data_IF_279192303718
#
_entry.id   IF_279192303718
#
_cell.length_a   1.000
_cell.length_b   1.000
_cell.length_c   1.000
_cell.angle_alpha   90.00
_cell.angle_beta   90.00
_cell.angle_gamma   90.00
#
_symmetry.space_group_name_H-M   'P 1'
#
loop_
_entity.id
_entity.type
_entity.pdbx_description
1 polymer ?
#
# COMPACT_ATOMS: atom_id res chain seq x y z
N UNK A 1 54.85 108.75 40.22
CA UNK A 1 53.78 108.73 40.91
C UNK A 1 53.43 108.16 39.62
N UNK A 2 52.87 106.57 39.93
CA UNK A 2 51.84 105.94 39.57
C UNK A 2 52.04 104.34 40.51
N UNK A 3 51.15 104.43 41.69
CA UNK A 3 50.92 103.04 42.13
C UNK A 3 50.23 102.57 41.57
N UNK A 4 50.35 100.66 41.64
CA UNK A 4 49.70 99.88 40.71
C UNK A 4 49.12 99.42 42.04
N UNK A 5 48.14 99.10 41.73
CA UNK A 5 46.91 98.16 43.49
C UNK A 5 46.10 96.91 42.80
N UNK A 6 46.48 95.45 42.74
CA UNK A 6 45.88 94.41 42.34
C UNK A 6 45.68 93.21 43.63
N UNK A 7 44.68 93.77 44.07
CA UNK A 7 43.92 92.73 44.91
C UNK A 7 43.96 91.18 44.73
N UNK A 8 44.21 91.16 46.28
CA UNK A 8 43.52 89.34 47.25
C UNK A 8 42.71 89.11 46.31
N UNK A 9 43.48 87.62 46.10
CA UNK A 9 43.44 86.55 45.68
C UNK A 9 42.22 85.96 46.90
N UNK A 10 40.69 85.76 46.35
CA UNK A 10 39.90 85.09 46.82
C UNK A 10 39.85 83.94 47.16
N UNK A 11 40.19 83.00 48.56
CA UNK A 11 40.42 81.17 48.02
C UNK A 11 38.88 80.95 47.68
N UNK A 12 38.68 80.52 46.41
CA UNK A 12 37.44 80.10 45.72
C UNK A 12 37.02 78.64 46.93
N UNK A 13 35.57 78.61 47.68
CA UNK A 13 34.85 77.93 48.49
C UNK A 13 34.94 76.73 48.24
N UNK A 14 35.50 75.58 48.92
CA UNK A 14 35.65 74.28 48.90
C UNK A 14 34.05 73.33 48.54
N UNK A 15 33.04 74.57 48.75
CA UNK A 15 31.32 74.24 48.70
C UNK A 15 31.21 74.27 46.95
N UNK A 16 31.78 74.96 46.30
CA UNK A 16 31.93 75.10 44.83
C UNK A 16 32.42 74.29 43.91
N UNK A 17 33.44 73.30 44.38
CA UNK A 17 34.10 71.95 43.97
C UNK A 17 33.19 71.02 44.30
N UNK A 18 32.28 70.65 45.45
CA UNK A 18 31.88 69.82 45.91
C UNK A 18 30.28 69.66 45.55
N UNK A 19 29.52 70.90 45.20
CA UNK A 19 28.46 70.76 44.32
C UNK A 19 28.71 70.69 42.82
N UNK A 20 29.44 71.14 42.07
CA UNK A 20 30.10 70.71 40.69
C UNK A 20 30.46 68.55 40.69
N UNK A 21 30.97 68.54 41.86
CA UNK A 21 31.46 67.05 41.86
C UNK A 21 30.12 65.98 42.19
N UNK A 22 29.00 66.65 42.79
CA UNK A 22 27.73 66.07 43.26
C UNK A 22 26.89 66.08 41.93
N UNK A 23 26.68 66.80 40.96
CA UNK A 23 26.70 66.83 40.03
C UNK A 23 26.84 65.73 38.66
N UNK A 24 28.33 65.96 38.95
CA UNK A 24 29.30 65.26 37.91
C UNK A 24 28.60 63.56 38.31
N UNK A 25 28.80 63.33 39.57
CA UNK A 25 28.22 62.01 40.34
C UNK A 25 26.94 61.46 40.01
N UNK A 26 25.52 62.52 39.61
CA UNK A 26 24.56 62.08 39.79
C UNK A 26 23.98 62.28 38.31
N UNK A 27 25.02 62.98 36.82
CA UNK A 27 25.20 63.41 35.51
C UNK A 27 26.46 61.51 35.43
N UNK A 28 26.89 61.30 36.33
CA UNK A 28 27.88 59.67 35.81
C UNK A 28 26.29 58.74 35.99
N UNK A 29 25.99 58.83 37.55
CA UNK A 29 24.79 57.74 37.60
C UNK A 29 23.47 57.18 36.60
N UNK A 30 23.20 59.04 36.17
CA UNK A 30 22.17 58.86 35.03
C UNK A 30 22.42 58.03 33.82
N UNK A 31 24.03 58.48 33.74
CA UNK A 31 24.79 58.27 31.97
C UNK A 31 24.41 56.59 32.16
N UNK A 32 25.20 55.68 33.41
CA UNK A 32 24.91 54.45 33.63
C UNK A 32 24.11 53.61 33.50
N UNK A 33 23.09 54.35 34.44
CA UNK A 33 21.44 54.19 34.39
C UNK A 33 20.59 53.86 32.68
N UNK A 34 21.22 55.24 32.15
CA UNK A 34 20.86 55.03 30.40
C UNK A 34 21.46 53.79 29.87
N UNK A 35 22.80 53.41 30.06
CA UNK A 35 23.71 52.55 29.10
C UNK A 35 22.85 50.92 29.81
N UNK A 36 22.84 51.02 30.90
CA UNK A 36 22.93 49.70 31.72
C UNK A 36 20.47 49.64 31.51
N UNK A 37 20.57 50.46 31.19
CA UNK A 37 18.63 50.83 30.85
C UNK A 37 18.75 49.93 29.29
N UNK A 38 19.90 50.14 28.20
CA UNK A 38 19.88 49.46 27.17
C UNK A 38 20.53 48.39 26.79
N UNK A 39 21.61 47.99 27.99
CA UNK A 39 22.59 46.60 27.75
C UNK A 39 21.42 45.49 28.18
N UNK A 40 20.24 45.54 29.54
CA UNK A 40 19.38 44.84 29.74
C UNK A 40 18.41 44.38 29.22
N UNK A 41 18.08 45.06 28.09
CA UNK A 41 16.85 44.62 27.10
C UNK A 41 17.20 43.51 26.11
N UNK A 42 16.74 42.26 26.03
CA UNK A 42 17.51 41.68 24.85
C UNK A 42 16.32 40.56 24.19
N UNK A 43 15.56 40.47 23.30
CA UNK A 43 14.63 39.82 22.42
C UNK A 43 15.40 38.66 21.93
N UNK A 44 14.67 37.27 22.25
CA UNK A 44 14.91 36.08 21.08
C UNK A 44 13.60 35.63 20.50
N UNK A 45 13.44 35.74 19.46
CA UNK A 45 12.71 35.10 18.66
C UNK A 45 12.71 33.42 18.15
N UNK A 46 11.89 32.70 18.78
CA UNK A 46 12.34 31.49 18.01
C UNK A 46 11.54 30.83 17.02
N UNK A 47 11.83 30.78 16.04
CA UNK A 47 11.08 30.68 14.67
C UNK A 47 10.56 29.35 14.53
N UNK A 48 9.24 29.06 14.02
CA UNK A 48 9.06 27.26 13.59
C UNK A 48 8.42 27.30 12.26
N UNK A 49 10.06 26.50 11.70
CA UNK A 49 9.66 26.67 9.78
C UNK A 49 8.62 25.84 9.78
N UNK A 50 7.97 26.21 8.54
CA UNK A 50 6.90 25.18 7.80
C UNK A 50 7.25 23.99 7.20
N UNK A 51 7.32 22.53 7.15
CA UNK A 51 7.43 21.29 6.65
C UNK A 51 6.17 21.07 5.25
N UNK A 52 7.30 21.63 4.30
CA UNK A 52 6.82 21.21 3.16
C UNK A 52 6.99 19.73 2.21
N UNK A 53 5.90 19.41 1.58
CA UNK A 53 6.57 18.02 0.41
C UNK A 53 7.18 18.81 -0.43
N UNK A 54 8.00 17.82 -0.79
CA UNK A 54 8.60 17.71 -1.81
C UNK A 54 8.69 16.41 -2.65
N UNK A 55 8.66 16.16 -3.99
CA UNK A 55 9.00 14.69 -4.45
C UNK A 55 9.35 15.11 -5.82
N UNK A 56 10.01 14.04 -6.33
CA UNK A 56 10.66 13.95 -7.54
C UNK A 56 10.50 12.86 -8.84
N UNK A 57 10.53 12.33 -10.18
CA UNK A 57 10.43 11.75 -10.75
C UNK A 57 11.91 11.80 -11.45
N UNK A 58 12.18 10.58 -11.06
CA UNK A 58 13.69 10.10 -12.52
C UNK A 58 13.59 9.02 -12.80
N UNK A 59 14.23 8.86 -13.79
CA UNK A 59 14.92 7.68 -14.56
C UNK A 59 16.32 7.17 -14.04
N UNK A 60 16.37 5.61 -13.63
CA UNK A 60 17.34 5.01 -13.46
C UNK A 60 18.14 3.45 -14.50
N UNK A 61 19.55 3.72 -15.19
CA UNK A 61 19.48 2.83 -15.52
C UNK A 61 19.65 1.36 -14.33
N UNK A 62 19.92 0.32 -14.80
CA UNK A 62 19.84 -0.94 -13.84
C UNK A 62 20.70 -1.78 -14.83
N UNK A 63 21.81 -2.28 -14.90
CA UNK A 63 22.69 -3.04 -15.33
C UNK A 63 23.57 -4.68 -14.97
N UNK A 64 23.53 -5.74 -15.53
CA UNK A 64 24.01 -6.83 -15.12
C UNK A 64 25.09 -6.50 -15.47
N UNK A 65 25.96 -6.97 -14.49
CA UNK A 65 27.36 -6.59 -14.50
C UNK A 65 27.97 -8.06 -15.35
N UNK A 66 27.20 -8.90 -15.17
CA UNK A 66 27.76 -10.36 -16.17
C UNK A 66 27.76 -10.30 -17.52
N UNK A 67 26.87 -9.40 -17.86
CA UNK A 67 26.68 -9.04 -19.25
C UNK A 67 27.07 -7.89 -19.79
N UNK A 68 27.17 -7.00 -18.91
CA UNK A 68 27.83 -5.31 -19.34
C UNK A 68 28.90 -5.06 -18.42
N UNK A 69 30.03 -5.14 -18.93
CA UNK A 69 31.23 -4.77 -18.56
C UNK A 69 31.83 -3.67 -18.71
N UNK A 70 31.05 -3.23 -19.47
CA UNK A 70 31.83 -2.02 -20.61
C UNK A 70 31.20 -0.73 -21.15
N UNK A 71 29.79 -0.04 -20.52
CA UNK A 71 29.48 0.57 -21.44
C UNK A 71 29.15 1.86 -20.36
N UNK A 72 29.25 3.56 -21.20
CA UNK A 72 28.92 4.16 -20.57
C UNK A 72 27.46 4.71 -20.03
N UNK A 73 27.48 4.50 -18.58
CA UNK A 73 25.80 5.31 -18.22
C UNK A 73 25.68 6.57 -18.24
N UNK A 74 24.37 6.67 -18.38
CA UNK A 74 24.09 7.97 -18.08
C UNK A 74 24.19 8.17 -16.82
N UNK A 75 25.09 8.98 -16.05
CA UNK A 75 25.34 9.96 -14.93
C UNK A 75 24.57 8.81 -13.86
N UNK A 76 23.56 8.02 -13.44
CA UNK A 76 23.72 7.14 -12.31
C UNK A 76 23.22 5.90 -12.80
N UNK A 77 23.90 4.47 -12.58
CA UNK A 77 23.30 3.77 -12.94
C UNK A 77 23.89 2.56 -11.82
N UNK A 78 22.85 1.54 -11.40
CA UNK A 78 22.92 0.54 -10.07
C UNK A 78 22.77 -0.95 -11.07
N UNK A 79 24.05 -1.60 -10.04
CA UNK A 79 24.16 -2.87 -10.78
C UNK A 79 22.85 -3.77 -10.04
N UNK A 80 22.30 -4.70 -10.77
CA UNK A 80 21.28 -5.46 -10.83
C UNK A 80 21.46 -6.78 -11.45
N UNK A 81 20.17 -7.34 -11.59
CA UNK A 81 20.38 -9.00 -12.25
C UNK A 81 19.44 -8.65 -13.45
N UNK A 82 19.00 -8.90 -14.11
CA UNK A 82 18.14 -9.41 -15.40
C UNK A 82 18.28 -10.48 -16.12
N UNK A 83 16.88 -11.29 -15.70
CA UNK A 83 16.89 -12.67 -16.01
C UNK A 83 15.63 -12.81 -16.85
N UNK A 84 15.21 -13.74 -17.35
CA UNK A 84 14.36 -14.38 -18.25
C UNK A 84 14.19 -15.37 -18.19
N UNK A 85 12.73 -16.10 -17.78
CA UNK A 85 12.44 -17.22 -17.75
C UNK A 85 11.13 -18.14 -18.18
N UNK A 86 11.30 -18.92 -19.07
CA UNK A 86 9.95 -19.80 -19.16
C UNK A 86 9.41 -19.96 -18.28
N UNK A 87 7.93 -19.90 -18.05
CA UNK A 87 7.50 -20.57 -16.81
C UNK A 87 5.98 -20.64 -17.70
N UNK A 88 4.85 -21.97 -17.16
CA UNK A 88 4.00 -22.67 -17.47
C UNK A 88 3.24 -22.91 -16.32
N UNK A 89 2.21 -22.38 -16.16
CA UNK A 89 0.67 -22.45 -15.42
C UNK A 89 -0.48 -22.86 -15.56
N UNK A 90 -0.84 -23.71 -15.16
CA UNK A 90 -2.17 -24.44 -15.06
C UNK A 90 -3.13 -24.53 -14.21
N UNK A 91 -4.44 -23.90 -14.25
CA UNK A 91 -5.64 -24.02 -13.14
C UNK A 91 -7.19 -24.57 -14.26
N UNK A 92 -7.76 -25.35 -12.83
CA UNK A 92 -8.87 -25.45 -13.73
C UNK A 92 -10.17 -24.22 -12.73
N UNK A 93 -10.64 -24.14 -13.81
CA UNK A 93 -12.11 -22.88 -13.62
C UNK A 93 -13.16 -22.76 -13.84
N UNK A 94 -14.33 -22.70 -12.56
CA UNK A 94 -15.37 -23.26 -12.94
C UNK A 94 -16.56 -22.30 -13.91
N UNK A 95 -17.44 -22.83 -14.49
CA UNK A 95 -17.97 -22.11 -15.43
C UNK A 95 -19.00 -21.28 -14.62
N UNK A 96 -19.37 -19.85 -15.07
CA UNK A 96 -20.10 -18.97 -14.77
C UNK A 96 -22.10 -19.17 -15.34
N UNK A 97 -21.88 -19.87 -16.51
CA UNK A 97 -23.17 -19.38 -17.20
C UNK A 97 -23.94 -20.75 -16.93
N UNK A 98 -25.14 -20.16 -16.77
CA UNK A 98 -26.09 -21.33 -16.08
C UNK A 98 -27.24 -21.01 -17.05
N UNK A 99 -27.92 -22.22 -17.92
CA UNK A 99 -29.14 -22.68 -18.26
C UNK A 99 -29.61 -23.74 -17.77
N UNK A 100 -31.27 -23.07 -17.53
CA UNK A 100 -32.16 -23.90 -16.85
C UNK A 100 -32.78 -25.19 -18.06
N UNK A 101 -32.36 -26.31 -18.10
CA UNK A 101 -32.75 -27.44 -18.64
C UNK A 101 -33.66 -28.34 -18.70
N UNK A 102 -34.22 -27.73 -17.60
CA UNK A 102 -35.92 -28.49 -16.82
C UNK A 102 -35.86 -28.52 -15.75
N UNK A 103 -36.52 -28.93 -14.85
CA UNK A 103 -36.93 -29.68 -13.45
C UNK A 103 -36.30 -30.69 -13.00
N UNK A 104 -36.37 -31.39 -11.92
CA UNK A 104 -35.45 -32.52 -11.47
C UNK A 104 -36.26 -33.04 -9.99
N UNK A 105 -36.44 -34.03 -9.38
CA UNK A 105 -36.46 -34.45 -8.03
C UNK A 105 -35.07 -35.02 -7.52
N UNK A 106 -34.48 -34.43 -6.95
CA UNK A 106 -32.93 -34.54 -6.14
C UNK A 106 -33.40 -35.39 -4.70
N UNK A 107 -32.68 -36.69 -5.32
CA UNK A 107 -33.39 -37.83 -4.09
C UNK A 107 -32.07 -39.33 -4.12
N UNK A 108 -32.12 -39.36 -2.54
CA UNK A 108 -31.67 -41.10 -2.87
C UNK A 108 -32.09 -41.82 -1.68
N UNK A 109 -31.76 -42.93 -2.48
CA UNK A 109 -32.77 -44.39 -1.75
C UNK A 109 -31.69 -45.22 -1.08
N UNK A 110 -31.67 -45.59 -0.24
CA UNK A 110 -30.80 -47.01 0.18
C UNK A 110 -31.41 -48.29 -0.56
N UNK A 111 -31.17 -49.03 -1.28
CA UNK A 111 -31.59 -50.37 -1.63
C UNK A 111 -31.38 -51.45 -0.90
N UNK A 112 -31.93 -51.84 -0.16
CA UNK A 112 -31.49 -53.49 1.12
C UNK A 112 -32.18 -54.57 0.74
N UNK A 113 -31.27 -55.50 0.37
CA UNK A 113 -31.12 -56.56 0.22
C UNK A 113 -30.91 -57.42 1.27
N UNK A 114 -32.29 -58.13 1.31
CA UNK A 114 -32.28 -59.12 2.68
C UNK A 114 -32.17 -60.73 2.39
N UNK A 115 -31.89 -60.81 0.69
CA UNK A 115 -32.28 -62.14 0.26
C UNK A 115 -30.96 -62.88 0.44
N UNK A 116 -30.97 -64.08 0.18
CA UNK A 116 -29.69 -64.99 0.19
C UNK A 116 -28.90 -64.87 -0.92
N UNK A 117 -29.32 -63.91 -2.11
CA UNK A 117 -28.77 -63.91 -3.61
C UNK A 117 -28.14 -62.27 -3.72
N UNK A 118 -27.48 -62.77 -4.53
CA UNK A 118 -27.20 -61.25 -4.98
C UNK A 118 -28.50 -60.65 -6.23
N UNK A 119 -28.73 -59.27 -5.98
CA UNK A 119 -29.86 -59.10 -6.79
C UNK A 119 -29.31 -57.71 -7.98
N UNK A 120 -29.35 -58.17 -8.84
CA UNK A 120 -28.39 -57.20 -10.40
C UNK A 120 -30.21 -56.26 -10.24
N UNK A 121 -29.97 -54.96 -10.94
CA UNK A 121 -30.69 -54.24 -10.86
C UNK A 121 -30.22 -52.71 -12.03
N UNK A 122 -31.12 -52.89 -12.98
CA UNK A 122 -30.77 -52.13 -14.37
C UNK A 122 -31.29 -50.74 -14.20
N UNK A 123 -30.77 -49.66 -14.50
CA UNK A 123 -30.85 -48.33 -14.78
C UNK A 123 -32.28 -48.60 -14.94
N UNK A 124 -33.00 -47.73 -14.55
CA UNK A 124 -34.32 -46.86 -15.26
C UNK A 124 -35.45 -48.76 -13.93
N UNK A 125 -34.76 -49.00 -12.80
CA UNK A 125 -35.61 -50.24 -12.34
C UNK A 125 -36.25 -49.15 -11.46
N UNK A 126 -37.94 -49.48 -11.74
CA UNK A 126 -39.01 -48.70 -11.02
C UNK A 126 -38.99 -49.30 -9.26
N UNK A 127 -39.14 -48.10 -8.79
CA UNK A 127 -39.18 -48.10 -7.28
C UNK A 127 -40.65 -47.31 -6.87
N UNK A 128 -41.54 -47.78 -6.38
CA UNK A 128 -42.68 -47.64 -5.86
C UNK A 128 -43.23 -47.38 -4.45
N UNK A 129 -43.41 -45.96 -4.20
CA UNK A 129 -44.17 -45.04 -3.22
C UNK A 129 -45.33 -46.32 -2.39
N UNK A 130 -45.89 -46.35 -1.04
CA UNK A 130 -47.18 -46.34 -1.19
C UNK A 130 -48.50 -45.40 -1.40
N UNK A 131 -48.28 -44.03 -1.64
CA UNK A 131 -49.05 -43.22 -2.41
C UNK A 131 -48.96 -43.02 -3.87
N UNK A 132 -48.29 -44.27 -4.68
CA UNK A 132 -47.95 -44.56 -6.19
C UNK A 132 -47.13 -43.64 -6.23
N UNK A 133 -46.49 -43.12 -5.87
CA UNK A 133 -45.36 -42.21 -6.58
C UNK A 133 -44.38 -43.15 -7.17
N UNK A 134 -44.34 -42.63 -8.20
CA UNK A 134 -43.09 -43.46 -9.09
C UNK A 134 -41.35 -43.20 -9.29
N UNK A 135 -40.33 -43.44 -8.73
CA UNK A 135 -39.29 -42.89 -9.63
C UNK A 135 -38.42 -44.37 -9.80
N UNK A 136 -37.26 -43.83 -10.50
CA UNK A 136 -36.76 -44.87 -11.45
C UNK A 136 -34.70 -44.69 -10.70
N UNK A 137 -34.30 -45.82 -10.53
CA UNK A 137 -32.33 -45.51 -10.61
C UNK A 137 -31.96 -44.59 -11.52
N UNK A 138 -31.08 -44.30 -11.13
CA UNK A 138 -30.24 -43.68 -12.45
C UNK A 138 -29.14 -44.77 -12.89
N UNK A 139 -28.39 -45.48 -12.39
CA UNK A 139 -27.31 -46.64 -12.45
C UNK A 139 -27.60 -47.76 -12.44
N UNK A 140 -27.04 -48.87 -13.17
CA UNK A 140 -27.23 -50.28 -13.12
C UNK A 140 -26.40 -50.71 -11.71
N UNK A 141 -26.69 -50.91 -10.56
CA UNK A 141 -26.34 -51.56 -9.51
C UNK A 141 -26.77 -53.50 -9.18
N UNK A 142 -25.55 -53.71 -8.71
CA UNK A 142 -25.85 -55.43 -8.23
C UNK A 142 -25.84 -55.26 -6.24
N UNK A 143 -26.66 -55.24 -6.52
CA UNK A 143 -26.97 -55.17 -4.81
C UNK A 143 -26.25 -56.70 -4.09
N UNK A 144 -25.33 -56.63 -3.04
CA UNK A 144 -25.02 -57.87 -2.45
C UNK A 144 -26.04 -58.83 -1.65
N UNK A 145 -25.90 -60.04 -1.43
CA UNK A 145 -27.11 -60.60 -0.71
C UNK A 145 -26.47 -59.99 1.11
N UNK A 146 -27.91 -60.04 1.48
CA UNK A 146 -27.45 -59.58 3.64
C UNK A 146 -26.56 -58.06 2.68
N UNK A 147 -27.13 -56.94 2.19
CA UNK A 147 -26.39 -55.83 2.17
C UNK A 147 -27.28 -55.05 1.48
N UNK A 148 -26.82 -53.29 1.63
CA UNK A 148 -27.37 -51.73 0.97
C UNK A 148 -26.45 -51.42 0.03
N UNK A 149 -26.94 -50.63 -0.93
CA UNK A 149 -26.59 -49.88 -1.63
C UNK A 149 -27.35 -48.15 -1.87
N UNK A 150 -26.67 -47.29 -1.52
CA UNK A 150 -26.83 -45.78 -1.48
C UNK A 150 -27.07 -45.90 -3.22
N UNK A 151 -28.54 -45.44 -4.00
CA UNK A 151 -28.57 -44.94 -5.36
C UNK A 151 -29.23 -43.63 -5.63
N UNK A 152 -28.66 -42.57 -6.35
CA UNK A 152 -29.57 -41.58 -6.51
C UNK A 152 -31.07 -42.35 -7.77
N UNK A 153 -32.07 -41.32 -7.46
CA UNK A 153 -33.26 -41.55 -8.29
C UNK A 153 -33.84 -40.75 -9.27
N UNK A 154 -34.52 -40.49 -10.25
CA UNK A 154 -34.74 -39.64 -11.04
C UNK A 154 -36.24 -40.10 -11.04
N UNK A 155 -37.23 -39.13 -11.75
CA UNK A 155 -38.76 -39.56 -11.71
C UNK A 155 -38.96 -38.71 -13.20
N UNK A 156 -39.49 -39.18 -14.27
CA UNK A 156 -39.86 -39.16 -15.76
C UNK A 156 -40.83 -37.77 -15.39
N UNK A 157 -41.61 -37.41 -14.93
CA UNK A 157 -42.06 -36.35 -14.17
C UNK A 157 -42.49 -35.61 -13.15
N UNK A 158 -41.05 -34.78 -12.83
CA UNK A 158 -40.99 -34.09 -12.02
C UNK A 158 -42.01 -32.82 -11.43
N UNK A 159 -42.41 -33.00 -10.36
CA UNK A 159 -43.20 -31.78 -9.78
C UNK A 159 -43.06 -31.68 -8.35
N UNK A 160 -43.58 -30.52 -7.46
CA UNK A 160 -43.44 -30.37 -6.22
C UNK A 160 -44.36 -31.34 -5.24
N UNK A 161 -45.27 -32.10 -5.90
CA UNK A 161 -46.23 -33.53 -5.43
C UNK A 161 -44.83 -34.75 -5.57
N UNK A 162 -44.13 -34.33 -6.19
CA UNK A 162 -42.60 -35.78 -6.16
C UNK A 162 -41.79 -35.55 -5.36
N UNK A 163 -41.64 -34.53 -4.74
CA UNK A 163 -41.23 -33.94 -3.40
C UNK A 163 -41.76 -34.48 -2.55
N UNK A 164 -41.25 -35.77 -1.83
CA UNK A 164 -41.51 -36.33 -0.76
C UNK A 164 -40.30 -36.75 0.32
N UNK A 165 -41.21 -36.72 1.92
CA UNK A 165 -40.70 -36.86 2.69
C UNK A 165 -39.69 -38.64 2.73
N UNK A 166 -39.17 -38.80 3.58
CA UNK A 166 -38.77 -40.37 3.88
C UNK A 166 -39.67 -41.08 4.06
N UNK A 167 -39.43 -41.90 2.99
CA UNK A 167 -40.41 -43.46 3.42
C UNK A 167 -39.95 -44.12 2.69
N UNK A 168 -40.20 -45.62 2.44
CA UNK A 168 -40.52 -46.81 1.92
C UNK A 168 -40.61 -47.17 0.63
N UNK A 169 -40.32 -47.78 -0.09
CA UNK A 169 -40.36 -48.50 -1.48
C UNK A 169 -40.29 -49.33 -1.88
N UNK A 170 -41.44 -50.28 -2.91
CA UNK A 170 -41.27 -51.54 -3.19
C UNK A 170 -40.68 -51.19 -4.48
N UNK A 171 -40.12 -52.45 -5.06
CA UNK A 171 -39.68 -52.63 -6.45
C UNK A 171 -40.39 -53.81 -6.93
N UNK A 172 -41.43 -52.88 -8.06
CA UNK A 172 -42.57 -53.67 -8.42
C UNK A 172 -42.32 -54.91 -9.67
N UNK A 173 -41.25 -54.52 -10.48
CA UNK A 173 -40.25 -54.95 -11.03
C UNK A 173 -39.79 -56.93 -10.20
N UNK A 174 -39.62 -56.61 -8.95
CA UNK A 174 -39.37 -57.78 -8.58
C UNK A 174 -40.44 -58.83 -8.18
N UNK A 175 -40.38 -60.19 -8.23
CA UNK A 175 -41.45 -61.18 -8.25
C UNK A 175 -41.83 -61.01 -6.71
N UNK A 176 -43.15 -60.57 -6.36
CA UNK A 176 -43.71 -60.49 -5.51
C UNK A 176 -43.69 -61.13 -3.63
N UNK A 177 -42.68 -62.55 -3.66
CA UNK A 177 -42.30 -62.96 -2.28
C UNK A 177 -40.72 -62.69 -2.28
N UNK A 178 -39.87 -61.60 -3.12
CA UNK A 178 -39.08 -60.86 -2.97
C UNK A 178 -39.05 -59.66 -2.60
N UNK A 179 -40.19 -58.56 -2.49
CA UNK A 179 -40.15 -56.77 -3.00
C UNK A 179 -40.23 -56.39 -0.66
N UNK A 180 -40.68 -57.92 0.30
CA UNK A 180 -40.17 -58.15 1.74
C UNK A 180 -39.26 -57.80 1.52
N UNK A 181 -38.38 -58.71 1.58
CA UNK A 181 -36.64 -58.58 0.99
C UNK A 181 -35.75 -57.96 0.38
N UNK A 182 -36.33 -57.51 -0.62
CA UNK A 182 -35.44 -56.29 -1.63
C UNK A 182 -36.52 -54.99 -1.69
N UNK A 183 -36.25 -54.00 -0.78
CA UNK A 183 -36.56 -52.94 -1.26
C UNK A 183 -36.05 -51.80 -0.97
N UNK A 184 -36.49 -50.31 -1.14
CA UNK A 184 -35.95 -49.37 -1.22
C UNK A 184 -36.27 -48.31 0.14
N UNK A 185 -35.21 -47.58 0.78
CA UNK A 185 -35.90 -46.62 1.85
C UNK A 185 -35.21 -45.13 1.89
N UNK A 186 -35.97 -44.08 1.53
CA UNK A 186 -34.87 -43.18 1.48
C UNK A 186 -34.81 -41.99 2.99
N UNK A 187 -33.76 -42.32 3.75
CA UNK A 187 -33.71 -41.30 4.95
C UNK A 187 -33.30 -40.01 4.92
N UNK A 188 -33.70 -39.27 3.75
CA UNK A 188 -33.55 -38.05 3.80
C UNK A 188 -35.01 -37.54 2.57
N UNK A 189 -35.54 -36.39 2.49
CA UNK A 189 -36.47 -35.97 1.56
C UNK A 189 -35.82 -35.04 0.38
N UNK A 190 -36.88 -35.54 -0.70
CA UNK A 190 -36.44 -35.18 -1.89
C UNK A 190 -36.89 -34.17 -2.30
N UNK A 191 -36.30 -33.26 -3.02
CA UNK A 191 -36.28 -31.85 -3.46
C UNK A 191 -36.30 -31.73 -4.43
N UNK A 192 -37.57 -30.95 -5.23
CA UNK A 192 -38.23 -30.34 -6.39
C UNK A 192 -37.14 -29.49 -6.64
N UNK A 193 -36.14 -29.37 -7.75
CA UNK A 193 -35.58 -28.30 -7.99
C UNK A 193 -35.22 -27.95 -9.83
N UNK A 194 -34.39 -26.75 -9.89
CA UNK A 194 -34.57 -26.60 -11.33
C UNK A 194 -33.08 -27.02 -11.59
N UNK A 195 -33.44 -28.63 -12.62
CA UNK A 195 -31.95 -28.25 -13.72
C UNK A 195 -31.13 -27.83 -14.03
N UNK A 196 -29.74 -27.09 -13.68
CA UNK A 196 -29.33 -26.39 -14.12
C UNK A 196 -27.98 -26.98 -15.01
N UNK A 197 -27.24 -26.76 -16.26
CA UNK A 197 -26.26 -27.20 -16.81
C UNK A 197 -25.60 -26.18 -17.18
N UNK A 198 -24.56 -26.02 -16.93
CA UNK A 198 -23.23 -25.17 -16.57
C UNK A 198 -22.77 -24.59 -18.13
N UNK A 199 -22.35 -23.38 -18.81
CA UNK A 199 -21.90 -23.21 -19.80
C UNK A 199 -20.31 -22.41 -19.64
N UNK A 200 -19.67 -22.11 -20.24
CA UNK A 200 -18.41 -21.31 -20.44
C UNK A 200 -18.84 -19.84 -20.71
N UNK A 201 -18.81 -19.10 -20.23
CA UNK A 201 -18.92 -17.82 -20.65
C UNK A 201 -17.23 -16.77 -20.95
N UNK A 202 -17.57 -16.17 -21.86
CA UNK A 202 -15.96 -15.40 -22.40
C UNK A 202 -15.80 -14.83 -20.72
N UNK A 203 -16.30 -13.82 -19.99
CA UNK A 203 -16.01 -13.82 -18.66
C UNK A 203 -15.26 -14.09 -17.57
N UNK A 204 -15.52 -15.98 -17.95
CA UNK A 204 -15.16 -16.63 -17.34
C UNK A 204 -13.46 -17.00 -17.90
N UNK A 205 -13.12 -17.16 -18.95
CA UNK A 205 -11.97 -16.81 -19.85
C UNK A 205 -11.10 -15.90 -19.31
N UNK A 206 -11.62 -14.39 -19.43
CA UNK A 206 -10.81 -13.35 -19.38
C UNK A 206 -10.64 -13.56 -17.78
N UNK A 207 -10.92 -13.69 -16.37
CA UNK A 207 -10.57 -13.80 -15.59
C UNK A 207 -9.98 -14.73 -15.26
N UNK A 208 -9.93 -16.26 -15.59
CA UNK A 208 -8.95 -17.27 -16.04
C UNK A 208 -7.95 -16.88 -15.88
N UNK A 209 -7.68 -16.01 -17.55
CA UNK A 209 -6.50 -15.46 -17.81
C UNK A 209 -5.37 -14.81 -16.92
N UNK A 210 -6.90 -13.96 -16.44
CA UNK A 210 -5.87 -13.04 -15.86
C UNK A 210 -5.61 -13.27 -14.35
N UNK A 211 -6.39 -14.30 -13.86
CA UNK A 211 -5.66 -15.08 -12.62
C UNK A 211 -4.46 -15.47 -12.54
N UNK A 212 -4.38 -16.92 -14.11
CA UNK A 212 -3.41 -16.94 -14.23
C UNK A 212 -1.97 -16.12 -14.62
N UNK A 213 -2.05 -15.16 -15.42
CA UNK A 213 -1.10 -14.16 -15.88
C UNK A 213 -0.35 -14.03 -14.10
N UNK A 214 -1.15 -13.72 -13.29
CA UNK A 214 -0.88 -12.62 -12.08
C UNK A 214 0.19 -14.36 -11.29
N UNK A 215 -0.57 -15.26 -10.96
CA UNK A 215 0.03 -16.42 -10.36
C UNK A 215 1.60 -16.88 -11.09
N UNK A 216 1.57 -16.99 -12.67
CA UNK A 216 2.52 -16.89 -13.70
C UNK A 216 3.66 -16.10 -13.10
N UNK A 217 3.20 -14.94 -12.99
CA UNK A 217 4.36 -13.56 -12.73
C UNK A 217 5.03 -14.17 -10.80
N UNK A 218 4.10 -14.58 -10.10
CA UNK A 218 4.31 -14.60 -8.60
C UNK A 218 5.22 -15.85 -8.95
N UNK A 219 5.05 -17.21 -9.65
CA UNK A 219 5.50 -18.23 -9.88
C UNK A 219 7.44 -18.07 -10.50
N UNK A 220 7.20 -17.35 -10.95
CA UNK A 220 8.53 -16.50 -11.93
C UNK A 220 9.10 -16.07 -10.86
N UNK A 221 8.76 -15.04 -9.73
CA UNK A 221 9.14 -14.25 -8.68
C UNK A 221 10.10 -15.13 -8.15
N UNK A 222 8.92 -16.44 -7.67
CA UNK A 222 9.66 -17.18 -5.97
C UNK A 222 10.68 -18.46 -6.81
N UNK A 223 10.91 -18.24 -8.20
CA UNK A 223 11.90 -19.49 -8.47
C UNK A 223 13.78 -18.23 -8.01
N UNK A 224 13.22 -16.95 -8.34
CA UNK A 224 14.20 -16.03 -7.98
C UNK A 224 14.64 -15.73 -6.51
N UNK A 225 13.34 -15.67 -6.06
CA UNK A 225 13.29 -14.96 -4.51
C UNK A 225 13.97 -16.06 -3.23
N UNK A 226 14.30 -17.18 -3.48
CA UNK A 226 14.96 -18.10 -2.78
C UNK A 226 16.43 -17.90 -2.68
N UNK A 227 17.40 -17.09 -3.32
CA UNK A 227 18.47 -16.87 -3.85
C UNK A 227 18.61 -15.24 -3.72
N UNK A 228 18.10 -14.44 -3.58
CA UNK A 228 17.78 -13.27 -3.07
C UNK A 228 17.40 -12.52 -1.63
N UNK A 229 17.33 -12.15 -0.29
CA UNK A 229 17.29 -11.64 0.32
C UNK A 229 16.44 -10.44 1.05
N UNK A 230 16.20 -9.94 1.85
CA UNK A 230 15.70 -8.83 2.70
C UNK A 230 16.64 -7.62 2.01
N UNK A 231 16.92 -7.65 0.91
CA UNK A 231 17.58 -5.91 0.34
C UNK A 231 17.56 -5.89 -1.12
N UNK A 232 16.70 -6.17 -1.59
CA UNK A 232 16.11 -6.39 -3.48
C UNK A 232 15.06 -5.64 -3.46
N UNK A 233 14.75 -4.94 -4.40
CA UNK A 233 13.41 -4.87 -5.38
C UNK A 233 13.46 -6.16 -6.29
N UNK A 234 12.40 -6.24 -6.91
CA UNK A 234 11.98 -7.10 -7.76
C UNK A 234 10.73 -6.52 -8.74
N UNK A 235 11.23 -6.24 -9.92
CA UNK A 235 10.28 -5.93 -11.17
C UNK A 235 10.27 -7.03 -11.89
N UNK A 236 9.23 -7.04 -12.42
CA UNK A 236 8.64 -7.67 -13.24
C UNK A 236 8.14 -7.40 -14.71
N UNK A 237 8.25 -7.93 -16.17
CA UNK A 237 7.14 -8.40 -17.10
C UNK A 237 7.24 -9.37 -17.59
N UNK A 238 6.10 -9.79 -18.02
CA UNK A 238 5.39 -10.67 -18.67
C UNK A 238 5.70 -10.59 -20.69
N UNK A 239 6.43 -10.99 -20.99
CA UNK A 239 6.67 -10.47 -23.04
C UNK A 239 5.25 -11.38 -23.37
N UNK A 240 4.38 -10.22 -23.88
CA UNK A 240 3.44 -11.01 -24.43
C UNK A 240 3.46 -11.42 -25.90
N UNK A 241 4.44 -11.34 -26.83
CA UNK A 241 4.75 -11.37 -27.64
C UNK A 241 5.39 -13.50 -27.43
N UNK A 242 5.65 -13.77 -26.55
CA UNK A 242 5.76 -15.86 -25.96
C UNK A 242 4.56 -15.70 -25.43
N UNK A 243 3.51 -14.93 -24.88
CA UNK A 243 2.46 -15.73 -23.91
C UNK A 243 1.73 -16.43 -25.26
N UNK A 244 1.54 -17.65 -24.62
CA UNK A 244 0.60 -18.84 -25.13
C UNK A 244 -0.59 -18.53 -24.35
N UNK A 245 -1.58 -18.87 -24.60
CA UNK A 245 -2.72 -19.12 -23.85
C UNK A 245 -3.60 -20.16 -24.46
N UNK A 246 -3.79 -21.42 -23.80
CA UNK A 246 -4.43 -22.86 -24.27
C UNK A 246 -5.76 -22.77 -22.85
N UNK A 247 -6.92 -22.57 -24.26
CA UNK A 247 -8.23 -23.03 -22.95
C UNK A 247 -8.85 -24.64 -23.41
N UNK A 248 -8.99 -25.25 -22.48
CA UNK A 248 -9.60 -26.36 -22.66
C UNK A 248 -11.55 -26.53 -22.75
N UNK A 249 -11.58 -25.25 -23.51
CA UNK A 249 -12.99 -24.92 -24.05
C UNK A 249 -13.56 -24.12 -24.90
N UNK A 250 -14.51 -23.63 -24.93
CA UNK A 250 -15.42 -22.39 -25.82
C UNK A 250 -16.06 -22.00 -25.59
N UNK A 251 -16.46 -20.49 -25.68
CA UNK A 251 -17.17 -20.25 -25.17
C UNK A 251 -18.64 -20.92 -25.45
N UNK A 252 -19.83 -21.07 -24.55
CA UNK A 252 -21.34 -21.58 -24.81
C UNK A 252 -20.65 -23.38 -24.78
N UNK A 253 -19.60 -23.61 -24.38
CA UNK A 253 -19.26 -25.01 -24.59
C UNK A 253 -19.80 -25.55 -23.10
N UNK A 254 -20.84 -26.61 -23.23
CA UNK A 254 -21.45 -27.32 -22.07
C UNK A 254 -20.33 -27.79 -21.16
N UNK A 255 -19.64 -27.51 -20.26
CA UNK A 255 -18.89 -27.72 -19.06
C UNK A 255 -19.10 -26.91 -18.03
N UNK A 256 -18.83 -27.81 -16.46
CA UNK A 256 -18.83 -27.31 -15.33
C UNK A 256 -17.95 -26.57 -14.54
N UNK A 257 -16.49 -27.51 -15.53
CA UNK A 257 -14.82 -26.49 -15.27
C UNK A 257 -14.38 -26.49 -16.36
N UNK A 258 -13.49 -25.55 -16.60
CA UNK A 258 -12.46 -26.02 -18.22
C UNK A 258 -11.06 -25.36 -17.54
N UNK A 259 -10.26 -26.22 -18.30
CA UNK A 259 -8.89 -26.02 -17.76
C UNK A 259 -8.05 -24.69 -18.61
N UNK A 260 -7.59 -24.04 -18.22
CA UNK A 260 -6.18 -22.89 -18.97
C UNK A 260 -5.22 -23.29 -18.57
N UNK A 261 -4.48 -23.31 -19.45
CA UNK A 261 -2.82 -23.13 -19.63
C UNK A 261 -2.10 -21.79 -19.61
N UNK A 262 -1.34 -21.85 -19.42
CA UNK A 262 -0.05 -20.07 -20.07
C UNK A 262 1.07 -20.57 -19.51
N UNK A 263 1.77 -20.24 -20.95
CA UNK A 263 3.25 -20.63 -20.86
C UNK A 263 3.46 -19.13 -21.46
N UNK A 264 4.84 -18.84 -21.06
CA UNK A 264 5.02 -17.04 -21.26
C UNK A 264 6.76 -17.16 -20.84
N UNK A 265 7.12 -15.94 -21.01
CA UNK A 265 8.64 -15.84 -21.06
C UNK A 265 8.07 -14.40 -19.82
N UNK A 266 8.93 -14.72 -18.48
CA UNK A 266 8.37 -13.17 -17.31
C UNK A 266 10.19 -12.97 -17.19
N UNK A 267 10.54 -11.13 -17.67
CA UNK A 267 11.25 -10.88 -17.38
C UNK A 267 10.99 -10.50 -15.71
N UNK A 268 12.72 -11.05 -15.59
CA UNK A 268 12.52 -10.21 -13.86
C UNK A 268 13.70 -9.61 -13.52
N UNK A 269 14.06 -8.21 -12.92
CA UNK A 269 14.71 -7.38 -12.74
C UNK A 269 15.12 -7.06 -11.36
N UNK A 270 16.23 -7.10 -10.88
CA UNK A 270 16.30 -7.29 -9.96
C UNK A 270 17.32 -6.35 -9.23
N UNK A 271 17.22 -5.58 -8.50
CA UNK A 271 18.19 -4.62 -7.92
C UNK A 271 18.39 -4.09 -6.26
N UNK A 272 19.39 -3.88 -5.73
CA UNK A 272 19.45 -3.49 -4.20
C UNK A 272 18.81 -1.62 -3.93
N UNK A 273 17.60 -2.29 -2.84
CA UNK A 273 17.07 -1.86 -2.07
C UNK A 273 17.61 -0.38 -1.70
N UNK A 274 18.59 -0.52 -0.96
CA UNK A 274 19.70 0.74 -0.13
C UNK A 274 20.33 1.61 -1.38
N UNK A 275 20.58 0.92 -2.44
CA UNK A 275 21.42 1.52 -2.96
C UNK A 275 20.35 2.67 -4.09
N UNK A 276 19.40 2.16 -4.21
CA UNK A 276 18.25 3.11 -5.14
C UNK A 276 17.99 3.87 -4.32
N UNK A 277 17.17 3.74 -2.81
CA UNK A 277 17.42 4.53 -1.72
C UNK A 277 18.18 5.96 -1.28
N UNK A 278 19.51 5.61 -1.70
CA UNK A 278 20.38 6.38 -1.70
C UNK A 278 20.36 7.11 -2.69
N UNK A 279 19.91 6.63 -3.69
CA UNK A 279 19.76 7.83 -5.32
C UNK A 279 19.33 8.37 -5.09
N UNK A 280 17.77 8.17 -4.56
CA UNK A 280 16.58 8.99 -4.90
C UNK A 280 16.57 9.69 -3.20
N UNK A 281 17.18 9.69 -2.63
CA UNK A 281 17.54 10.88 -1.33
C UNK A 281 18.62 11.54 -1.87
N UNK A 282 19.60 11.23 -2.52
CA UNK A 282 20.59 11.90 -3.42
C UNK A 282 20.35 13.02 -4.39
N UNK A 283 18.84 12.56 -5.39
CA UNK A 283 18.03 13.41 -6.01
C UNK A 283 17.15 13.91 -5.64
N UNK A 284 16.83 13.98 -4.61
CA UNK A 284 15.62 15.20 -3.54
C UNK A 284 16.22 15.68 -3.15
N UNK A 285 17.70 16.07 -2.80
CA UNK A 285 18.52 16.99 -1.94
C UNK A 285 18.95 17.74 -3.30
N UNK A 286 19.28 17.05 -4.47
CA UNK A 286 19.90 17.89 -5.70
C UNK A 286 18.87 18.98 -6.43
N UNK A 287 17.67 19.07 -6.06
CA UNK A 287 16.71 19.48 -6.52
C UNK A 287 16.36 21.03 -5.87
N UNK A 288 16.77 20.61 -4.15
CA UNK A 288 16.73 21.65 -3.08
C UNK A 288 16.85 23.06 -3.69
N UNK A 289 15.85 23.84 -3.01
CA UNK A 289 16.51 25.13 -2.88
C UNK A 289 17.68 25.75 -1.96
N UNK A 290 18.26 26.33 -2.48
CA UNK A 290 19.98 26.74 -1.29
C UNK A 290 19.46 27.13 -0.14
N UNK A 291 17.88 27.30 0.13
CA UNK A 291 17.84 27.82 1.73
C UNK A 291 17.07 26.55 2.54
N UNK A 292 16.68 25.82 1.26
CA UNK A 292 15.89 24.60 2.53
C UNK A 292 17.19 23.20 2.72
N UNK A 293 16.60 22.12 3.60
CA UNK A 293 17.34 20.81 3.88
C UNK A 293 15.86 19.99 3.99
N UNK A 294 16.32 19.00 3.48
CA UNK A 294 15.63 17.50 3.75
C UNK A 294 15.42 17.32 4.91
N UNK A 295 14.14 17.04 5.79
CA UNK A 295 13.80 17.00 7.31
C UNK A 295 13.66 15.61 7.59
N UNK A 296 12.96 14.94 6.21
CA UNK A 296 12.86 13.89 6.35
C UNK A 296 12.44 12.71 5.06
N UNK A 297 12.99 11.69 4.60
CA UNK A 297 13.37 11.37 3.32
C UNK A 297 11.79 10.04 3.57
N UNK A 298 11.29 9.60 2.52
CA UNK A 298 9.92 8.35 2.46
C UNK A 298 10.55 7.08 1.89
N UNK A 299 11.94 6.49 2.26
CA UNK A 299 12.33 5.10 1.60
C UNK A 299 11.02 4.58 1.64
N UNK A 300 10.07 4.30 1.96
CA UNK A 300 9.20 2.96 1.93
C UNK A 300 7.75 3.67 1.37
N UNK A 301 7.92 4.92 0.57
CA UNK A 301 6.88 4.82 -0.41
C UNK A 301 7.33 5.86 -1.92
N UNK A 302 8.71 5.18 -2.18
CA UNK A 302 9.65 4.91 -3.15
C UNK A 302 8.27 4.08 -4.34
N UNK A 303 8.10 4.29 -5.47
CA UNK A 303 7.53 4.06 -6.22
C UNK A 303 8.48 3.55 -7.29
N UNK A 304 8.24 2.40 -8.15
CA UNK A 304 9.36 1.79 -9.25
C UNK A 304 8.16 1.04 -9.85
N UNK A 305 8.66 1.55 -11.45
CA UNK A 305 7.61 1.21 -12.73
C UNK A 305 8.85 0.97 -13.80
N UNK A 306 9.02 -0.38 -13.87
CA UNK A 306 9.82 -0.51 -15.26
C UNK A 306 8.87 -0.08 -16.68
N UNK A 307 10.26 0.56 -17.35
CA UNK A 307 9.84 1.54 -18.73
C UNK A 307 10.52 0.69 -19.61
N UNK A 308 11.68 -0.03 -19.83
CA UNK A 308 12.27 -0.46 -21.27
C UNK A 308 12.81 -2.06 -20.26
N UNK A 309 13.70 -3.09 -20.98
CA UNK A 309 14.65 -3.67 -20.76
C UNK A 309 14.81 -4.14 -22.13
N UNK A 310 16.42 -4.50 -21.83
CA UNK A 310 16.52 -5.58 -23.00
C UNK A 310 17.51 -6.94 -22.26
N UNK A 311 17.01 -8.08 -22.01
CA UNK A 311 17.64 -9.31 -21.63
C UNK A 311 18.93 -9.39 -21.82
N UNK A 312 19.12 -9.77 -23.11
CA UNK A 312 20.58 -10.29 -23.85
C UNK A 312 21.24 -8.90 -23.65
N UNK A 313 21.39 -7.26 -23.95
CA UNK A 313 22.66 -6.93 -23.19
C UNK A 313 22.33 -6.34 -21.43
N UNK A 314 21.50 -6.99 -20.36
CA UNK A 314 21.51 -6.91 -19.53
C UNK A 314 21.23 -5.57 -19.33
N UNK A 315 20.24 -4.75 -19.81
CA UNK A 315 19.83 -3.46 -19.27
C UNK A 315 18.26 -3.31 -18.77
N UNK A 316 18.08 -2.37 -18.29
CA UNK A 316 16.63 -2.03 -17.51
C UNK A 316 16.52 -0.75 -17.33
N UNK A 317 15.47 -0.07 -17.82
CA UNK A 317 15.12 1.21 -18.02
C UNK A 317 13.79 1.25 -16.42
N UNK A 318 14.77 1.84 -15.24
CA UNK A 318 13.36 2.23 -13.59
C UNK A 318 12.38 3.40 -13.74
N UNK A 319 11.72 4.10 -14.08
CA UNK A 319 11.28 5.15 -13.30
C UNK A 319 11.08 4.62 -11.99
N UNK A 320 11.63 5.58 -11.49
CA UNK A 320 11.59 5.93 -9.81
C UNK A 320 11.03 7.60 -9.31
N UNK A 321 9.60 7.39 -8.88
CA UNK A 321 9.21 7.88 -8.19
C UNK A 321 9.27 8.11 -6.24
N UNK A 322 9.84 9.52 -5.73
CA UNK A 322 10.50 10.13 -4.18
C UNK A 322 9.80 10.67 -3.75
N UNK A 323 9.43 10.60 -2.97
CA UNK A 323 8.82 11.91 -1.69
C UNK A 323 9.71 12.26 -0.19
N UNK A 324 9.96 13.05 0.13
CA UNK A 324 10.06 13.54 2.10
C UNK A 324 9.63 14.99 1.91
N UNK A 325 9.92 15.23 2.91
CA UNK A 325 9.49 16.41 3.63
C UNK A 325 10.83 17.58 3.70
N UNK A 326 10.77 18.83 3.38
CA UNK A 326 11.91 19.58 3.49
C UNK A 326 11.85 20.97 4.64
N UNK A 327 12.74 21.65 4.81
CA UNK A 327 12.43 22.54 5.71
C UNK A 327 12.89 23.64 5.60
N UNK A 328 13.46 24.96 6.00
CA UNK A 328 14.35 25.92 6.15
C UNK A 328 15.45 25.67 6.95
N UNK A 329 16.45 25.88 6.76
CA UNK A 329 17.74 25.65 6.44
C UNK A 329 18.46 26.73 8.16
N UNK A 330 18.67 26.53 9.59
CA UNK A 330 19.10 26.94 10.67
C UNK A 330 19.73 28.45 10.40
N UNK A 331 20.72 28.56 9.27
CA UNK A 331 21.94 29.49 9.70
C UNK A 331 21.22 30.56 8.36
N UNK A 332 20.16 30.90 8.29
CA UNK A 332 19.90 31.62 7.02
C UNK A 332 19.23 32.89 7.78
N UNK A 333 19.49 34.05 7.36
CA UNK A 333 19.47 35.69 8.17
C UNK A 333 18.03 35.95 7.41
N UNK A 334 16.77 35.64 7.70
CA UNK A 334 15.41 35.38 7.21
C UNK A 334 14.47 36.67 7.85
N UNK A 335 14.90 37.50 8.50
CA UNK A 335 14.40 38.41 9.32
C UNK A 335 15.61 39.92 9.49
N UNK A 336 15.09 40.66 8.87
CA UNK A 336 15.97 41.98 8.59
C UNK A 336 15.72 42.54 10.04
N UNK A 337 16.52 42.49 10.50
CA UNK A 337 16.57 42.95 12.03
C UNK A 337 16.58 44.35 12.16
N UNK A 338 16.69 45.21 10.99
CA UNK A 338 16.28 46.89 11.15
C UNK A 338 15.01 47.08 11.11
N UNK A 339 14.25 46.63 10.61
CA UNK A 339 13.22 46.42 10.40
C UNK A 339 11.84 46.31 11.61
N UNK A 340 12.31 45.45 12.92
CA UNK A 340 12.03 45.20 13.85
C UNK A 340 12.18 46.14 14.97
N UNK A 341 13.21 46.74 15.35
CA UNK A 341 14.05 47.37 16.11
C UNK A 341 12.74 48.48 16.58
N UNK A 342 12.95 48.12 17.58
CA UNK A 342 11.84 49.04 18.74
C UNK A 342 10.35 49.13 18.42
N UNK A 343 10.05 47.98 17.85
CA UNK A 343 8.02 47.04 17.13
C UNK A 343 8.37 46.78 18.72
N UNK A 344 6.50 47.14 19.52
CA UNK A 344 6.03 46.65 20.30
C UNK A 344 5.73 45.17 19.85
N UNK A 345 5.10 44.34 21.00
CA UNK A 345 5.06 42.66 20.84
C UNK A 345 3.55 42.94 19.20
N UNK A 346 3.02 43.68 19.09
CA UNK A 346 1.79 43.87 18.42
C UNK A 346 1.86 43.82 16.84
N UNK A 347 3.07 44.95 17.01
CA UNK A 347 3.78 45.07 15.64
C UNK A 347 4.50 43.95 14.99
N UNK A 348 5.58 43.38 16.11
CA UNK A 348 6.21 42.39 16.19
C UNK A 348 5.90 41.41 15.36
N UNK A 349 4.52 40.82 15.92
CA UNK A 349 4.07 40.05 15.45
C UNK A 349 2.96 39.89 13.82
N UNK A 350 2.81 41.05 13.68
CA UNK A 350 2.15 41.08 12.38
C UNK A 350 3.48 41.28 11.53
N UNK A 351 4.20 41.49 11.37
CA UNK A 351 5.66 41.58 11.14
C UNK A 351 6.22 39.92 10.59
N UNK A 352 6.17 39.06 11.79
CA UNK A 352 6.04 37.80 11.73
C UNK A 352 4.83 36.78 10.94
N UNK A 353 3.94 37.54 11.21
CA UNK A 353 3.02 36.51 10.30
C UNK A 353 2.80 36.69 9.15
N UNK A 354 3.70 38.20 8.52
CA UNK A 354 3.58 38.31 7.13
C UNK A 354 4.82 38.01 6.53
N UNK A 355 5.65 36.64 7.09
CA UNK A 355 6.63 35.15 6.83
C UNK A 355 5.71 34.08 6.33
N UNK A 356 5.44 33.86 5.33
CA UNK A 356 4.37 32.62 5.13
C UNK A 356 5.84 31.58 5.14
N UNK A 357 6.73 31.62 5.57
CA UNK A 357 7.96 30.22 5.65
C UNK A 357 7.91 29.87 7.14
N UNK A 358 6.99 30.45 8.18
CA UNK A 358 6.61 29.90 9.26
C UNK A 358 5.35 29.44 9.77
N UNK A 359 5.24 28.51 10.14
CA UNK A 359 4.10 28.40 11.34
C UNK A 359 3.79 28.73 12.46
N UNK A 360 4.52 28.84 13.61
CA UNK A 360 4.55 29.72 14.67
C UNK A 360 5.70 30.56 14.91
N UNK A 361 5.85 31.28 15.98
CA UNK A 361 6.78 31.70 16.76
C UNK A 361 6.60 31.75 18.52
N UNK A 362 8.03 32.16 18.93
CA UNK A 362 7.88 32.00 20.52
C UNK A 362 8.43 33.18 20.57
N UNK A 363 8.21 34.40 20.81
CA UNK A 363 8.82 35.78 21.38
C UNK A 363 9.12 35.48 22.78
N UNK A 364 10.55 35.68 23.07
CA UNK A 364 11.04 35.89 24.64
C UNK A 364 11.86 37.39 25.15
N UNK A 365 10.77 37.76 25.74
CA UNK A 365 11.49 38.96 26.24
C UNK A 365 12.15 39.31 27.56
N UNK A 366 13.68 39.48 27.52
CA UNK A 366 14.27 40.13 28.90
C UNK A 366 14.70 41.44 29.56
N UNK A 367 14.58 41.82 30.21
CA UNK A 367 13.24 41.34 31.47
C UNK A 367 11.87 41.14 30.64
N UNK A 368 10.95 40.04 31.27
CA UNK A 368 9.53 40.09 30.69
C UNK A 368 8.54 40.81 30.73
N UNK A 369 8.63 41.88 31.73
CA UNK A 369 7.52 43.18 31.41
C UNK A 369 8.13 44.01 30.25
N UNK A 370 9.53 43.95 29.68
CA UNK A 370 9.54 44.86 28.26
C UNK A 370 9.03 43.88 27.30
N UNK A 371 7.89 44.85 27.09
CA UNK A 371 7.43 43.79 25.75
C UNK A 371 7.52 44.86 24.35
N UNK A 372 8.49 44.98 24.12
CA UNK A 372 9.41 45.66 23.24
C UNK A 372 11.32 45.62 22.55
N UNK A 373 10.84 45.20 21.35
CA UNK A 373 12.46 44.94 20.70
C UNK A 373 13.46 45.87 20.89
N UNK A 374 14.64 45.31 21.56
CA UNK A 374 15.97 46.61 21.80
C UNK A 374 15.96 47.69 20.72
N UNK A 375 16.77 48.46 20.54
CA UNK A 375 16.93 48.94 19.39
C UNK A 375 18.44 49.09 19.26
N UNK A 376 19.36 48.36 20.11
CA UNK A 376 20.41 47.37 19.00
C UNK A 376 20.28 46.44 19.01
N UNK A 377 20.77 46.01 17.70
CA UNK A 377 20.62 44.57 16.52
C UNK A 377 21.36 43.50 17.38
N UNK A 378 22.68 43.81 18.25
CA UNK A 378 23.29 42.72 19.16
C UNK A 378 22.10 42.50 20.01
N UNK A 379 21.41 42.74 20.41
CA UNK A 379 20.22 42.23 21.34
C UNK A 379 18.78 41.47 21.07
N UNK A 380 18.81 41.01 19.58
CA UNK A 380 17.83 40.29 19.36
C UNK A 380 18.66 39.22 18.56
N UNK A 381 18.23 37.98 19.04
CA UNK A 381 18.88 36.63 18.40
C UNK A 381 17.27 36.32 17.47
N UNK A 382 17.51 35.71 16.20
CA UNK A 382 16.66 34.53 15.96
C UNK A 382 17.35 33.73 15.85
N UNK A 383 16.33 32.68 16.43
CA UNK A 383 16.50 30.80 16.69
C UNK A 383 15.52 30.28 15.79
N UNK A 384 16.09 29.12 14.99
CA UNK A 384 14.80 28.22 14.16
C UNK A 384 14.97 27.20 14.93
N UNK A 385 13.84 26.73 15.50
CA UNK A 385 13.35 25.35 16.41
C UNK A 385 13.58 24.74 15.68
N UNK A 386 14.20 23.50 16.16
CA UNK A 386 14.73 22.28 15.38
C UNK A 386 13.63 21.57 15.16
N UNK A 387 13.41 21.09 13.86
CA UNK A 387 12.14 20.29 13.75
C UNK A 387 11.62 18.70 14.52
#
# INVERSE_FOLDING_TARGET
>A
MRTENIKNNQSRSINAYRTIALSFILLTIIFLGIVFYFYLNKLTIILTPNKERISDDFIIDIYDKTKNQEQVFSQQAISGTIQQFEVEEQAAYPSSGAKNIGEEIAGQVTIVNNYTKNQPLVASTRLLTADNKLFRIKETINVPANQSIVVDIYTDEPSQEMAIEPTKFTIPGLWAGLQNKIYAESNKKFVYQSKIKKYIQQIDIDQAVSDLKKKLAAKATEKISKDFKDNYQILYDIDQNTTNVNVEGKVNEEKDEFLVTIKAKVAIIIFSDDQIKKVAEEKLIDILPDNKELVEFYPHQIIYTLNAYDVQQGLAEVKVSCEGKISMQKNIDIIDLKKIQGLNEQQLKVYLDNLNEFTDYELIFSPSFRKKAPNLIDRIQVEIKSP
#
